data_IF_699901169063
#
_entry.id   IF_699901169063
#
_cell.length_a   1.000
_cell.length_b   1.000
_cell.length_c   1.000
_cell.angle_alpha   90.00
_cell.angle_beta   90.00
_cell.angle_gamma   90.00
#
_symmetry.space_group_name_H-M   'P 1'
#
loop_
_entity.id
_entity.type
_entity.pdbx_description
1 polymer ?
#
# COMPACT_ATOMS: atom_id res chain seq x y z
N UNK A 1 22.75 -6.09 5.20
CA UNK A 1 22.46 -5.44 5.93
C UNK A 1 21.55 -5.01 7.30
N UNK A 2 21.87 -4.26 7.71
CA UNK A 2 21.02 -4.11 8.74
C UNK A 2 19.61 -3.18 9.06
N UNK A 3 18.28 -3.81 8.71
CA UNK A 3 16.91 -3.20 8.11
C UNK A 3 16.09 -2.74 8.76
N UNK A 4 15.85 -1.51 9.61
CA UNK A 4 14.57 -1.39 10.38
C UNK A 4 13.33 -1.61 9.57
N UNK A 5 12.64 -2.36 9.86
CA UNK A 5 11.01 -2.19 8.61
C UNK A 5 10.00 -1.65 10.31
N UNK A 6 9.58 -0.25 10.30
CA UNK A 6 8.28 0.21 11.21
C UNK A 6 7.15 -1.10 10.76
N UNK A 7 6.31 -1.32 12.17
CA UNK A 7 4.85 -2.93 11.95
C UNK A 7 5.77 -3.98 11.54
N UNK A 8 5.99 -5.15 10.54
CA UNK A 8 6.39 -5.55 10.36
C UNK A 8 5.34 -7.25 10.78
N UNK A 9 4.02 -6.87 10.72
CA UNK A 9 2.92 -7.95 11.18
C UNK A 9 2.00 -7.97 10.51
N UNK A 10 1.53 -7.06 9.69
CA UNK A 10 0.34 -6.74 8.49
C UNK A 10 0.87 -6.13 7.33
N UNK A 11 0.63 -6.73 6.13
CA UNK A 11 0.34 -6.79 4.61
C UNK A 11 1.61 -6.06 4.25
N UNK A 12 1.66 -4.14 3.84
CA UNK A 12 2.89 -3.76 3.21
C UNK A 12 4.22 -4.11 4.27
N UNK A 13 3.90 -4.23 5.50
CA UNK A 13 4.90 -4.12 6.36
C UNK A 13 5.92 -5.67 6.92
N UNK A 14 4.77 -6.73 6.98
CA UNK A 14 4.83 -7.73 7.12
C UNK A 14 5.57 -8.30 5.65
N UNK A 15 5.21 -8.11 4.77
CA UNK A 15 5.49 -8.51 3.06
C UNK A 15 6.98 -7.64 2.98
N UNK A 16 7.36 -6.65 3.60
CA UNK A 16 8.31 -5.68 3.62
C UNK A 16 9.63 -6.55 4.55
N UNK A 17 9.01 -7.18 5.37
CA UNK A 17 10.19 -8.05 6.16
C UNK A 17 10.78 -8.83 5.94
N UNK A 18 9.46 -9.71 5.61
CA UNK A 18 9.46 -10.94 4.87
C UNK A 18 10.83 -11.11 3.62
N UNK A 19 10.55 -10.08 2.75
CA UNK A 19 11.14 -10.27 1.64
C UNK A 19 12.73 -9.78 1.79
N UNK A 20 13.51 -8.43 2.53
CA UNK A 20 14.80 -8.62 3.24
C UNK A 20 14.96 -9.81 4.26
N UNK A 21 14.52 -10.54 5.25
CA UNK A 21 14.67 -11.65 5.14
C UNK A 21 15.11 -12.56 4.58
N UNK A 22 14.65 -13.17 3.46
CA UNK A 22 14.90 -13.73 2.44
C UNK A 22 15.43 -13.66 1.15
N UNK A 23 16.18 -12.62 1.51
CA UNK A 23 17.47 -11.90 1.05
C UNK A 23 18.38 -12.02 1.50
N UNK A 24 18.13 -12.36 2.89
CA UNK A 24 19.18 -12.42 3.60
C UNK A 24 20.07 -11.51 4.55
N UNK A 25 19.07 -10.67 4.35
CA UNK A 25 19.08 -9.56 5.53
C UNK A 25 19.34 -9.26 6.80
N UNK A 26 19.60 -9.01 7.76
CA UNK A 26 19.00 -8.67 9.59
C UNK A 26 18.14 -8.17 9.51
N UNK A 27 16.75 -8.20 9.71
CA UNK A 27 15.51 -7.51 9.43
C UNK A 27 15.27 -6.96 10.96
N UNK A 28 14.81 -6.22 11.81
CA UNK A 28 14.22 -5.35 12.77
C UNK A 28 12.98 -5.31 12.56
N UNK A 29 11.79 -5.40 13.20
CA UNK A 29 10.35 -4.93 13.52
C UNK A 29 10.44 -4.19 14.60
N UNK A 30 9.56 -3.04 14.67
CA UNK A 30 9.42 -1.95 15.65
C UNK A 30 7.52 -1.96 15.50
N UNK A 31 7.30 -2.54 16.69
CA UNK A 31 5.57 -2.54 16.98
C UNK A 31 5.50 -3.18 18.30
N UNK A 32 4.10 -3.30 18.84
CA UNK A 32 4.23 -3.41 20.21
C UNK A 32 3.42 -4.91 20.52
N UNK A 33 4.02 -5.90 19.49
CA UNK A 33 3.52 -7.15 19.76
C UNK A 33 2.29 -7.94 20.16
N UNK A 34 1.54 -7.33 19.35
CA UNK A 34 0.10 -7.81 19.53
C UNK A 34 -0.10 -8.68 18.41
N UNK A 35 0.61 -9.05 18.19
CA UNK A 35 0.45 -10.34 16.86
C UNK A 35 2.02 -11.00 17.09
N UNK A 36 1.50 -12.06 16.30
CA UNK A 36 2.50 -13.19 15.72
C UNK A 36 3.45 -12.38 14.86
N UNK A 37 4.86 -12.38 15.35
CA UNK A 37 6.28 -11.86 14.27
C UNK A 37 6.41 -13.09 13.28
N UNK A 38 6.53 -12.48 11.95
CA UNK A 38 7.37 -13.28 11.13
C UNK A 38 8.74 -14.01 11.54
N UNK A 39 8.80 -15.25 10.36
CA UNK A 39 10.27 -15.97 11.21
C UNK A 39 11.22 -14.61 10.62
N UNK A 40 12.45 -15.23 11.15
CA UNK A 40 13.85 -14.25 10.96
C UNK A 40 13.70 -13.03 11.02
N UNK A 41 12.87 -12.24 11.53
CA UNK A 41 12.87 -11.22 12.40
C UNK A 41 13.49 -11.08 13.22
N UNK A 42 13.97 -9.94 13.87
CA UNK A 42 14.34 -9.44 15.13
C UNK A 42 13.08 -8.45 15.58
N UNK A 43 12.24 -8.73 16.54
CA UNK A 43 11.27 -7.50 17.44
C UNK A 43 11.43 -6.83 18.55
N UNK A 44 11.68 -5.41 18.08
CA UNK A 44 11.87 -4.32 18.91
C UNK A 44 10.49 -3.81 19.41
N UNK A 45 9.90 -4.76 20.75
CA UNK A 45 9.29 -4.35 21.22
C UNK A 45 8.71 -2.95 21.74
N UNK A 46 7.90 -2.61 21.02
CA UNK A 46 7.41 -0.62 21.85
C UNK A 46 6.56 -0.29 21.26
N UNK A 47 5.73 0.79 21.80
CA UNK A 47 5.10 1.88 21.47
C UNK A 47 6.30 2.87 20.58
N UNK A 48 5.57 3.40 18.89
CA UNK A 48 5.91 4.19 18.37
C UNK A 48 6.30 5.72 18.91
N UNK A 49 5.53 6.27 20.25
CA UNK A 49 5.33 7.57 20.82
C UNK A 49 5.62 7.21 21.93
N UNK A 50 6.69 6.29 21.85
CA UNK A 50 7.42 5.73 23.76
C UNK A 50 8.04 4.72 23.44
N UNK A 51 9.28 5.54 22.81
CA UNK A 51 10.42 4.59 21.93
C UNK A 51 11.77 4.60 22.95
N UNK A 52 11.75 5.76 24.06
CA UNK A 52 13.21 6.13 24.54
C UNK A 52 14.55 5.72 23.87
N UNK A 53 15.37 4.80 24.49
CA UNK A 53 16.67 4.95 24.13
C UNK A 53 16.97 3.39 23.07
N UNK A 54 15.49 2.94 22.72
CA UNK A 54 15.88 1.47 22.31
C UNK A 54 16.26 0.93 20.99
N UNK A 55 16.27 2.09 20.25
CA UNK A 55 17.30 2.44 18.82
C UNK A 55 18.33 2.91 18.87
N UNK A 56 18.65 3.55 20.17
CA UNK A 56 19.53 4.50 19.89
C UNK A 56 20.96 4.08 19.42
N UNK A 57 21.24 2.78 20.07
CA UNK A 57 22.65 2.16 20.39
C UNK A 57 22.86 0.66 19.17
N UNK A 58 21.67 1.18 18.25
CA UNK A 58 21.25 0.28 16.85
C UNK A 58 21.66 0.95 15.74
N UNK A 59 22.91 0.70 15.03
CA UNK A 59 22.91 0.94 13.36
C UNK A 59 21.90 0.68 12.50
N UNK A 60 21.49 1.08 11.78
CA UNK A 60 20.79 0.52 10.52
C UNK A 60 21.17 1.24 9.34
N UNK A 61 21.53 -0.01 8.48
CA UNK A 61 22.04 1.12 7.29
C UNK A 61 20.46 1.50 6.33
N UNK A 62 19.44 0.91 6.38
CA UNK A 62 18.38 1.25 6.08
C UNK A 62 17.41 0.84 7.04
N UNK A 63 16.20 1.89 6.71
CA UNK A 63 14.99 2.18 7.88
C UNK A 63 13.42 2.37 6.76
N UNK A 64 12.88 0.93 7.14
CA UNK A 64 11.79 1.36 5.97
C UNK A 64 10.50 1.48 6.75
N UNK A 65 9.91 2.99 6.67
CA UNK A 65 9.11 3.54 7.49
C UNK A 65 7.67 3.34 6.23
N UNK A 66 7.22 2.44 7.25
CA UNK A 66 6.07 2.15 6.39
C UNK A 66 4.51 2.11 7.25
N UNK A 67 4.73 2.71 8.75
CA UNK A 67 3.44 2.99 9.61
C UNK A 67 3.28 4.18 10.10
N UNK A 68 4.48 5.37 9.75
CA UNK A 68 4.21 7.15 9.55
C UNK A 68 3.00 7.32 8.89
N UNK A 69 1.41 7.37 10.11
CA UNK A 69 0.76 7.46 9.41
C UNK A 69 0.15 9.21 9.11
N UNK A 70 1.57 10.07 10.35
CA UNK A 70 1.04 11.33 10.87
C UNK A 70 2.71 12.00 10.81
N UNK A 71 2.73 13.19 11.51
CA UNK A 71 3.98 14.27 11.25
C UNK A 71 4.54 13.54 12.75
N UNK A 72 3.69 13.15 13.67
CA UNK A 72 4.15 12.56 15.28
C UNK A 72 5.11 11.09 15.16
N UNK A 73 4.19 10.58 14.02
CA UNK A 73 5.14 8.88 14.14
C UNK A 73 6.72 9.06 13.47
N UNK A 74 7.25 10.34 12.32
CA UNK A 74 7.86 10.79 11.77
C UNK A 74 8.97 11.48 12.75
N UNK A 75 8.75 12.02 13.99
CA UNK A 75 9.04 12.80 14.76
C UNK A 75 9.82 12.07 15.63
N UNK A 76 9.02 11.10 16.07
CA UNK A 76 9.20 10.39 17.61
C UNK A 76 10.18 9.11 16.98
N UNK A 77 9.95 8.66 15.91
CA UNK A 77 11.15 7.86 15.19
C UNK A 77 12.20 8.15 15.15
N UNK A 78 12.64 9.53 14.72
CA UNK A 78 13.57 10.49 13.87
C UNK A 78 14.24 10.87 15.11
N UNK A 79 13.97 11.19 16.62
CA UNK A 79 14.48 11.06 17.57
C UNK A 79 14.83 9.68 18.39
N UNK A 80 14.22 9.08 18.07
CA UNK A 80 14.89 7.95 18.64
C UNK A 80 16.00 7.11 18.31
N UNK A 81 16.06 6.95 16.62
CA UNK A 81 17.13 6.11 15.86
C UNK A 81 18.28 7.22 15.96
N UNK A 82 19.68 6.00 16.34
CA UNK A 82 20.82 6.15 16.47
C UNK A 82 21.29 7.03 15.27
N UNK A 83 22.61 6.55 14.60
CA UNK A 83 23.25 6.93 13.58
C UNK A 83 22.68 5.34 12.30
N UNK A 84 22.14 5.57 11.15
CA UNK A 84 21.48 4.93 10.38
C UNK A 84 22.12 5.95 9.01
N UNK A 85 21.54 4.87 7.73
CA UNK A 85 22.08 5.06 6.04
C UNK A 85 21.00 5.63 5.60
N UNK A 86 20.36 4.88 4.92
CA UNK A 86 18.89 5.43 4.24
C UNK A 86 17.55 5.23 4.81
N UNK A 87 16.56 6.27 4.47
CA UNK A 87 15.47 6.33 5.01
C UNK A 87 14.64 6.53 3.70
N UNK A 88 13.37 5.36 4.08
CA UNK A 88 12.58 5.75 3.34
C UNK A 88 11.09 5.56 3.58
N UNK A 89 10.35 6.26 3.32
CA UNK A 89 8.87 6.50 3.93
C UNK A 89 8.13 5.72 2.86
N UNK A 90 6.88 4.98 3.39
CA UNK A 90 6.42 4.73 2.62
C UNK A 90 4.85 5.95 2.99
N UNK A 91 5.17 6.79 1.84
CA UNK A 91 3.51 7.64 1.79
C UNK A 91 2.24 7.31 1.11
N UNK A 92 1.74 8.16 -0.04
CA UNK A 92 0.51 7.66 -0.80
C UNK A 92 -0.19 8.71 -2.04
N UNK A 93 -0.63 7.94 -2.51
CA UNK A 93 -1.43 8.86 -3.74
C UNK A 93 -2.46 9.57 -2.90
N UNK A 94 -2.57 9.90 -1.78
CA UNK A 94 -3.88 10.40 -1.14
C UNK A 94 -3.35 12.14 -0.50
N UNK A 95 -1.92 12.28 -0.86
CA UNK A 95 -1.14 13.28 -0.60
C UNK A 95 -1.73 14.23 -1.92
N UNK A 96 -2.39 14.05 -3.23
CA UNK A 96 -2.83 15.00 -4.18
C UNK A 96 -4.46 15.37 -4.29
N UNK A 97 -4.83 17.05 -4.48
CA UNK A 97 -5.62 16.91 -4.69
C UNK A 97 -6.43 16.19 -5.71
N UNK A 98 -7.80 16.00 -5.40
CA UNK A 98 -8.74 15.23 -6.68
C UNK A 98 -9.33 16.55 -7.35
N UNK A 99 -8.78 17.81 -7.25
CA UNK A 99 -8.88 18.47 -8.86
C UNK A 99 -7.58 18.96 -9.41
N UNK A 100 -6.68 18.48 -9.35
CA UNK A 100 -5.34 18.01 -10.10
C UNK A 100 -6.04 17.61 -11.84
N UNK A 101 -4.84 18.01 -12.51
CA UNK A 101 -5.20 17.27 -13.57
C UNK A 101 -4.20 16.16 -13.59
N UNK A 102 -4.65 15.08 -14.04
CA UNK A 102 -3.77 13.87 -14.00
C UNK A 102 -3.46 13.26 -15.29
N UNK A 103 -2.30 12.56 -15.16
CA UNK A 103 -1.92 11.64 -13.95
C UNK A 103 -1.07 12.78 -13.31
N UNK A 104 -1.25 12.27 -12.06
CA UNK A 104 -0.38 13.22 -11.12
C UNK A 104 0.80 13.06 -10.95
N UNK A 105 1.61 14.07 -11.16
CA UNK A 105 3.38 14.31 -10.47
C UNK A 105 3.70 14.14 -9.54
N UNK A 106 5.11 13.86 -9.23
CA UNK A 106 5.77 14.20 -7.79
C UNK A 106 5.67 15.58 -7.64
N UNK A 107 6.36 16.48 -8.70
CA UNK A 107 6.18 18.26 -8.28
C UNK A 107 4.73 18.67 -8.30
N UNK A 108 4.05 17.99 -8.44
CA UNK A 108 2.92 19.27 -8.19
C UNK A 108 2.48 18.98 -7.09
N UNK A 109 1.43 20.18 -6.46
CA UNK A 109 1.05 20.61 -4.98
C UNK A 109 0.64 19.56 -4.53
N UNK A 110 0.74 19.46 -3.22
CA UNK A 110 -0.30 18.52 -2.39
C UNK A 110 -0.72 19.46 -1.52
N UNK A 111 -2.01 18.71 -1.71
CA UNK A 111 -3.68 19.18 -0.47
C UNK A 111 -4.43 18.62 -0.06
N UNK A 112 -5.28 18.90 0.49
CA UNK A 112 -6.68 18.15 1.55
C UNK A 112 -7.30 17.68 -0.58
N UNK A 113 -7.86 16.30 -0.06
CA UNK A 113 -8.84 15.56 -0.82
C UNK A 113 -10.04 15.46 -0.20
N UNK A 114 -10.69 15.42 -0.71
CA UNK A 114 -12.32 14.98 -0.06
C UNK A 114 -12.67 13.52 -0.20
N UNK A 115 -12.15 12.71 -0.55
CA UNK A 115 -12.35 11.45 -0.55
C UNK A 115 -11.03 10.66 0.54
N UNK A 116 -9.95 11.35 0.45
CA UNK A 116 -9.01 10.84 2.40
C UNK A 116 -9.14 11.52 2.81
N UNK A 117 -9.66 12.55 3.14
CA UNK A 117 -9.36 13.41 4.74
C UNK A 117 -8.38 13.80 5.29
N UNK A 118 -8.70 13.70 6.47
CA UNK A 118 -7.08 13.88 7.64
C UNK A 118 -6.05 12.78 7.04
N UNK A 119 -6.37 11.52 6.51
CA UNK A 119 -5.28 10.91 6.32
C UNK A 119 -4.84 11.42 5.16
N UNK A 120 -5.14 11.83 3.66
CA UNK A 120 -4.30 12.33 3.09
C UNK A 120 -3.64 13.66 3.73
N UNK A 121 -3.68 15.26 4.33
CA UNK A 121 -3.42 15.58 5.30
C UNK A 121 -2.72 15.42 6.39
N UNK A 122 -2.37 14.26 7.02
CA UNK A 122 -1.49 14.01 7.71
C UNK A 122 -0.32 13.44 6.85
N UNK A 123 -0.76 12.98 5.88
CA UNK A 123 0.47 12.43 5.30
C UNK A 123 0.94 13.57 4.74
N UNK A 124 0.91 14.28 4.20
CA UNK A 124 1.62 15.68 3.48
C UNK A 124 2.15 16.10 5.15
N UNK A 125 1.63 16.37 6.36
CA UNK A 125 2.90 16.89 7.22
C UNK A 125 3.75 16.12 7.69
N UNK A 126 3.31 14.96 7.06
CA UNK A 126 4.64 13.35 7.95
C UNK A 126 5.79 13.82 7.00
N UNK A 127 5.58 13.80 5.45
CA UNK A 127 6.39 13.77 4.26
C UNK A 127 7.26 15.08 4.16
N UNK A 128 6.39 16.46 4.37
CA UNK A 128 6.80 17.92 4.81
C UNK A 128 8.39 17.94 6.06
N UNK A 129 7.56 17.75 7.14
CA UNK A 129 8.35 17.34 8.81
C UNK A 129 9.86 16.32 7.82
N UNK A 130 9.49 15.27 7.41
CA UNK A 130 10.96 14.37 7.41
C UNK A 130 11.51 15.45 6.10
N UNK A 131 11.60 15.70 5.04
CA UNK A 131 12.26 16.37 4.22
C UNK A 131 12.95 17.52 4.53
N UNK A 132 11.99 18.46 5.83
CA UNK A 132 12.77 19.19 6.34
C UNK A 132 14.08 19.10 7.67
N UNK A 133 13.68 17.57 8.19
CA UNK A 133 14.90 17.33 9.16
C UNK A 133 15.99 16.07 8.52
N UNK A 134 15.40 15.36 7.30
CA UNK A 134 16.15 14.77 6.69
C UNK A 134 16.01 14.75 4.98
N UNK A 135 16.41 16.03 4.76
CA UNK A 135 16.20 16.49 3.19
C UNK A 135 17.02 15.37 1.99
N UNK A 136 17.86 14.00 2.83
CA UNK A 136 17.98 12.97 1.73
C UNK A 136 17.52 11.67 1.98
N UNK A 137 16.06 11.70 2.72
CA UNK A 137 15.41 11.08 2.79
C UNK A 137 14.43 10.48 1.79
N UNK A 138 13.96 9.02 0.94
CA UNK A 138 12.94 8.74 -0.08
C UNK A 138 11.68 8.76 0.60
N UNK A 139 10.63 9.45 -0.66
CA UNK A 139 9.33 8.88 -0.27
C UNK A 139 8.83 8.46 -1.27
N UNK A 140 8.36 7.30 -0.94
CA UNK A 140 7.08 6.32 -2.18
C UNK A 140 5.62 6.53 -2.14
N UNK A 141 5.44 7.46 -3.25
CA UNK A 141 3.37 7.50 -2.82
C UNK A 141 3.20 6.50 -3.64
N UNK A 142 2.42 5.14 -3.25
CA UNK A 142 2.13 4.53 -4.02
C UNK A 142 0.37 4.53 -4.37
N UNK A 143 -0.28 4.06 -5.49
CA UNK A 143 -1.88 3.87 -5.11
C UNK A 143 -2.31 2.74 -4.39
N UNK A 144 -3.17 2.36 -5.08
CA UNK A 144 -3.39 0.89 -4.39
C UNK A 144 -2.19 -0.14 -4.56
N UNK A 145 -2.45 -0.04 -3.42
CA UNK A 145 -1.13 -1.65 -3.33
C UNK A 145 -1.79 -2.90 -2.82
N UNK A 146 -1.62 -4.00 -3.48
CA UNK A 146 -2.03 -5.56 -3.57
C UNK A 146 -1.03 -6.47 -3.21
N UNK A 147 -1.66 -7.58 -3.68
CA UNK A 147 -0.85 -8.60 -3.72
C UNK A 147 -0.81 -9.65 -2.11
N UNK A 148 0.06 -10.40 -2.37
CA UNK A 148 0.15 -11.01 -0.99
C UNK A 148 0.27 -10.21 0.48
N UNK A 149 -0.18 -10.98 1.12
CA UNK A 149 -0.75 -10.58 2.71
C UNK A 149 -1.64 -9.38 2.63
N UNK A 150 -2.57 -8.85 1.22
CA UNK A 150 -3.28 -8.38 1.66
C UNK A 150 -4.56 -8.29 2.49
N UNK A 151 -4.55 -7.95 3.39
CA UNK A 151 -5.71 -8.47 4.25
C UNK A 151 -7.05 -7.41 4.50
N UNK A 152 -6.80 -6.51 3.58
CA UNK A 152 -8.09 -5.89 2.95
C UNK A 152 -8.91 -6.01 2.44
N UNK A 153 -10.53 -5.88 2.86
CA UNK A 153 -11.40 -6.65 1.93
C UNK A 153 -12.25 -6.44 0.70
N UNK A 154 -10.45 -6.10 -0.39
CA UNK A 154 -10.73 -5.40 -1.55
C UNK A 154 -10.54 -7.19 -2.33
N UNK A 155 -9.57 -7.19 -3.06
CA UNK A 155 -9.55 -8.87 -4.04
C UNK A 155 -10.29 -9.19 -3.38
N UNK A 156 -10.03 -10.22 -2.07
CA UNK A 156 -10.50 -10.54 -1.08
C UNK A 156 -11.96 -10.93 -1.45
N UNK A 157 -12.74 -9.43 -1.33
CA UNK A 157 -14.43 -9.66 -1.61
C UNK A 157 -15.03 -10.49 -3.10
N UNK A 158 -14.13 -9.68 -4.10
CA UNK A 158 -14.55 -10.30 -5.26
C UNK A 158 -14.22 -11.83 -5.54
N UNK A 159 -12.91 -12.21 -4.56
CA UNK A 159 -12.86 -13.56 -4.90
C UNK A 159 -13.54 -14.56 -4.48
N UNK A 160 -14.43 -13.84 -2.54
CA UNK A 160 -15.54 -14.32 -2.17
C UNK A 160 -16.76 -14.54 -3.28
N UNK A 161 -17.07 -13.48 -4.19
CA UNK A 161 -18.47 -13.33 -4.97
C UNK A 161 -17.99 -14.53 -6.16
N UNK A 162 -16.92 -14.55 -6.65
CA UNK A 162 -15.96 -15.53 -7.42
C UNK A 162 -16.76 -16.86 -7.17
N UNK A 163 -16.03 -17.31 -5.69
CA UNK A 163 -16.03 -18.59 -5.47
C UNK A 163 -17.73 -19.13 -5.24
N UNK A 164 -18.78 -18.27 -4.56
CA UNK A 164 -19.85 -18.17 -3.84
C UNK A 164 -20.94 -18.14 -5.38
N UNK A 165 -19.96 -18.07 -6.51
CA UNK A 165 -21.29 -17.65 -7.72
C UNK A 165 -21.85 -16.16 -7.57
N UNK A 166 -21.78 -15.61 -6.88
CA UNK A 166 -22.97 -14.11 -6.93
C UNK A 166 -22.47 -13.22 -7.78
N UNK A 167 -23.59 -12.74 -8.35
CA UNK A 167 -23.77 -11.47 -9.00
C UNK A 167 -22.72 -10.47 -8.36
N UNK A 168 -21.89 -9.50 -9.54
CA UNK A 168 -21.18 -8.44 -8.68
C UNK A 168 -21.49 -7.03 -9.08
N UNK A 169 -21.41 -6.12 -8.36
CA UNK A 169 -21.97 -4.66 -8.09
C UNK A 169 -21.00 -4.02 -8.52
N UNK A 170 -21.50 -2.88 -9.58
CA UNK A 170 -19.77 -2.22 -9.61
C UNK A 170 -20.88 -1.21 -10.11
N UNK A 171 -20.11 0.29 -9.42
CA UNK A 171 -20.65 1.60 -9.91
C UNK A 171 -20.86 2.26 -10.95
N UNK A 172 -21.78 2.34 -11.52
CA UNK A 172 -21.97 3.71 -12.70
C UNK A 172 -21.86 3.00 -13.77
N UNK A 173 -20.78 3.08 -15.00
CA UNK A 173 -20.89 1.97 -16.23
C UNK A 173 -19.37 1.02 -15.89
N UNK A 174 -18.88 1.34 -15.08
CA UNK A 174 -17.68 0.44 -14.67
C UNK A 174 -16.29 1.04 -15.21
N UNK A 175 -16.18 1.89 -16.18
CA UNK A 175 -15.57 2.42 -16.94
C UNK A 175 -14.38 3.16 -15.56
N UNK A 176 -14.83 3.50 -14.34
CA UNK A 176 -13.69 4.18 -13.50
C UNK A 176 -12.41 3.44 -13.65
N UNK A 177 -10.94 4.59 -13.50
CA UNK A 177 -10.22 3.63 -13.98
C UNK A 177 -9.55 3.65 -12.19
N UNK A 178 -8.75 2.08 -12.52
CA UNK A 178 -8.03 1.92 -11.00
C UNK A 178 -6.74 1.45 -11.37
N UNK A 179 -5.47 2.34 -10.68
CA UNK A 179 -4.12 2.23 -10.57
C UNK A 179 -3.58 1.00 -9.10
N UNK A 180 -3.02 0.11 -9.78
CA UNK A 180 -2.38 -0.97 -8.56
C UNK A 180 -0.91 -0.82 -8.49
N UNK A 181 -0.61 -1.15 -7.42
CA UNK A 181 1.13 -1.87 -7.50
C UNK A 181 1.39 -2.70 -6.30
N UNK A 182 2.17 -3.69 -6.97
CA UNK A 182 2.21 -5.00 -6.15
C UNK A 182 3.42 -4.98 -5.33
N UNK A 183 2.99 -5.33 -3.98
CA UNK A 183 3.32 -5.57 -2.82
C UNK A 183 4.96 -5.90 -2.60
N UNK A 184 5.35 -6.68 -3.79
CA UNK A 184 6.99 -7.12 -4.22
C UNK A 184 7.85 -6.35 -5.22
N UNK A 185 6.57 -5.45 -6.17
CA UNK A 185 7.55 -4.39 -6.81
C UNK A 185 7.54 -3.32 -6.16
N UNK A 186 6.94 -3.32 -4.94
CA UNK A 186 7.10 -1.84 -4.21
C UNK A 186 8.32 -2.70 -3.49
N UNK A 187 8.92 -3.61 -2.87
CA UNK A 187 10.12 -4.24 -2.16
C UNK A 187 11.53 -4.11 -3.26
N UNK A 188 11.10 -4.66 -4.58
CA UNK A 188 11.95 -4.42 -5.61
C UNK A 188 12.73 -3.00 -5.90
N UNK A 189 11.13 -1.59 -5.67
CA UNK A 189 11.89 -0.28 -5.94
C UNK A 189 12.35 0.24 -4.57
N UNK A 190 11.97 -0.58 -3.99
CA UNK A 190 12.99 0.17 -2.33
C UNK A 190 14.57 -0.16 -2.58
N UNK A 191 14.63 -2.17 -2.87
CA UNK A 191 16.04 -2.30 -3.59
C UNK A 191 16.51 -1.31 -4.35
N UNK A 192 16.15 -0.82 -5.49
CA UNK A 192 16.56 -0.39 -7.44
C UNK A 192 16.60 1.11 -6.23
N UNK A 193 16.26 1.99 -5.26
CA UNK A 193 16.51 2.63 -4.63
C UNK A 193 17.47 3.41 -3.99
N UNK A 194 17.76 2.11 -3.00
CA UNK A 194 19.24 1.84 -2.34
C UNK A 194 20.59 1.36 -3.03
N UNK A 195 20.07 0.47 -3.99
CA UNK A 195 21.35 0.86 -5.45
C UNK A 195 21.95 1.57 -5.99
N UNK A 196 20.89 2.61 -6.37
CA UNK A 196 21.18 3.69 -7.51
C UNK A 196 21.00 4.81 -6.93
N UNK A 197 20.80 4.85 -5.83
CA UNK A 197 20.60 6.38 -4.96
C UNK A 197 20.12 7.42 -5.83
N UNK A 198 18.63 7.33 -6.92
CA UNK A 198 18.48 8.84 -7.41
C UNK A 198 18.60 9.93 -6.81
N UNK A 199 18.84 10.75 -7.60
CA UNK A 199 19.42 12.50 -7.05
C UNK A 199 17.50 13.29 -6.52
N UNK A 200 16.36 12.39 -6.80
CA UNK A 200 15.30 12.53 -6.84
C UNK A 200 15.02 11.67 -5.65
N UNK A 201 14.21 12.60 -4.56
CA UNK A 201 13.40 11.99 -3.61
C UNK A 201 12.21 12.08 -3.04
N UNK A 202 11.38 12.03 -4.22
CA UNK A 202 9.86 11.61 -4.10
C UNK A 202 9.71 10.80 -5.64
N UNK A 203 8.99 9.55 -5.39
CA UNK A 203 8.93 8.59 -6.34
C UNK A 203 7.41 8.47 -6.19
N UNK A 204 6.62 8.52 -7.15
CA UNK A 204 5.00 7.93 -7.47
C UNK A 204 5.52 6.25 -7.72
N UNK A 205 4.74 5.53 -7.33
CA UNK A 205 5.05 4.16 -7.86
C UNK A 205 3.53 3.85 -7.65
N UNK A 206 3.33 2.48 -9.14
CA UNK A 206 2.35 2.18 -9.61
C UNK A 206 2.65 1.28 -10.98
N UNK A 207 1.71 0.83 -11.36
CA UNK A 207 1.26 0.07 -12.21
C UNK A 207 1.45 0.89 -13.81
N UNK A 208 2.39 0.81 -14.78
CA UNK A 208 2.45 2.20 -15.90
C UNK A 208 0.65 2.20 -16.31
N UNK A 209 -0.06 1.65 -16.64
CA UNK A 209 -1.20 1.02 -16.87
C UNK A 209 -2.56 1.17 -15.29
N UNK A 210 -3.45 2.03 -16.07
CA UNK A 210 -4.51 1.84 -15.32
C UNK A 210 -5.81 0.62 -15.80
N UNK A 211 -6.50 0.11 -15.04
CA UNK A 211 -7.27 -1.02 -15.45
C UNK A 211 -8.98 0.10 -14.59
N UNK A 212 -9.58 -0.41 -15.52
CA UNK A 212 -11.47 -0.22 -15.38
C UNK A 212 -11.94 -1.09 -13.92
N UNK A 213 -12.91 -0.58 -13.28
CA UNK A 213 -13.42 -1.21 -12.42
C UNK A 213 -13.89 -2.57 -12.44
N UNK A 214 -14.38 -2.77 -14.23
CA UNK A 214 -14.87 -3.70 -14.74
C UNK A 214 -14.31 -4.63 -15.04
N UNK A 215 -12.54 -4.63 -15.74
CA UNK A 215 -11.52 -5.33 -15.82
C UNK A 215 -11.00 -6.12 -15.02
N UNK A 216 -10.52 -5.09 -14.04
CA UNK A 216 -10.28 -5.43 -12.85
C UNK A 216 -11.05 -7.15 -12.02
N UNK A 217 -11.82 -6.91 -11.64
CA UNK A 217 -13.59 -7.46 -11.33
C UNK A 217 -13.74 -8.88 -12.34
N UNK A 218 -13.59 -8.85 -13.83
CA UNK A 218 -13.07 -10.13 -14.48
C UNK A 218 -11.57 -10.00 -14.20
N UNK A 219 -10.96 -9.96 -14.53
CA UNK A 219 -9.43 -10.36 -13.82
C UNK A 219 -9.33 -11.23 -12.91
N UNK A 220 -9.79 -10.35 -11.37
CA UNK A 220 -9.83 -11.42 -10.11
C UNK A 220 -10.99 -12.62 -10.60
N UNK A 221 -12.21 -12.79 -11.28
CA UNK A 221 -13.01 -13.85 -11.43
C UNK A 221 -11.99 -14.73 -12.49
N UNK A 222 -11.11 -14.27 -13.43
CA UNK A 222 -10.57 -15.44 -14.29
C UNK A 222 -9.74 -16.38 -13.65
N UNK A 223 -9.00 -15.57 -12.58
CA UNK A 223 -8.05 -16.28 -11.78
C UNK A 223 -8.69 -17.85 -10.96
N UNK A 224 -9.99 -17.42 -11.12
CA UNK A 224 -11.03 -18.56 -10.55
C UNK A 224 -11.37 -19.68 -11.46
N UNK A 225 -10.73 -19.29 -12.67
CA UNK A 225 -11.69 -20.10 -14.18
C UNK A 225 -13.33 -19.75 -14.19
N UNK A 226 -13.37 -18.29 -14.01
CA UNK A 226 -14.60 -18.12 -13.71
C UNK A 226 -14.90 -16.75 -14.31
N UNK A 227 -16.13 -16.30 -14.75
CA UNK A 227 -16.91 -15.00 -15.47
C UNK A 227 -17.74 -14.53 -14.79
N UNK A 228 -18.04 -13.26 -14.20
CA UNK A 228 -18.86 -12.63 -13.45
C UNK A 228 -20.13 -12.20 -14.31
N UNK A 229 -21.16 -12.54 -13.26
CA UNK A 229 -22.46 -11.96 -13.30
C UNK A 229 -22.62 -10.24 -13.13
N UNK A 230 -21.79 -9.25 -13.97
CA UNK A 230 -21.85 -7.93 -13.71
C UNK A 230 -23.31 -7.14 -13.83
N UNK A 231 -23.53 -7.03 -12.57
CA UNK A 231 -24.37 -5.70 -12.66
C UNK A 231 -24.00 -4.09 -11.88
N UNK A 232 -24.56 -3.74 -13.04
CA UNK A 232 -24.37 -1.96 -12.70
C UNK A 232 -25.37 -1.16 -11.93
N UNK A 233 -24.50 -0.27 -11.09
CA UNK A 233 -25.37 0.70 -10.07
C UNK A 233 -25.27 1.83 -10.35
N UNK A 234 -26.97 2.93 -10.44
CA UNK A 234 -26.78 3.60 -10.48
C UNK A 234 -25.94 4.59 -8.92
N UNK A 235 -25.76 6.19 -9.59
CA UNK A 235 -25.39 6.95 -8.16
C UNK A 235 -26.03 7.33 -6.68
N UNK A 236 -27.61 6.31 -6.98
CA UNK A 236 -28.35 6.22 -5.79
C UNK A 236 -27.73 5.69 -4.64
N UNK A 237 -27.03 5.04 -4.94
CA UNK A 237 -26.14 3.89 -3.77
C UNK A 237 -24.98 4.45 -3.62
N UNK A 238 -24.49 4.32 -2.10
CA UNK A 238 -23.28 4.21 -1.75
C UNK A 238 -22.65 3.43 -1.67
N UNK A 239 -21.40 3.72 -2.72
CA UNK A 239 -20.76 2.98 -3.34
C UNK A 239 -19.85 1.88 -2.36
N UNK A 240 -19.26 2.88 -1.27
CA UNK A 240 -18.20 2.41 -0.66
C UNK A 240 -18.92 1.22 0.31
N UNK A 241 -20.54 0.78 0.38
CA UNK A 241 -20.72 0.02 1.11
C UNK A 241 -21.28 -1.41 0.19
N UNK A 242 -21.20 -1.08 -0.80
CA UNK A 242 -20.57 -2.66 -1.65
C UNK A 242 -19.88 -2.65 -2.88
N UNK A 243 -18.88 -1.58 -2.53
CA UNK A 243 -17.49 -1.45 -3.88
C UNK A 243 -16.40 -1.26 -2.47
N UNK A 244 -15.21 -2.13 -3.06
CA UNK A 244 -14.27 -1.73 -2.39
C UNK A 244 -13.21 -0.67 -2.61
N UNK A 245 -13.65 0.44 -3.42
CA UNK A 245 -12.81 1.69 -3.93
C UNK A 245 -13.75 2.57 -3.94
N UNK A 246 -12.81 4.19 -3.73
CA UNK A 246 -13.59 5.29 -3.92
C UNK A 246 -13.83 5.97 -5.06
N UNK A 247 -15.16 6.24 -4.86
CA UNK A 247 -15.69 6.89 -6.34
C UNK A 247 -15.05 8.09 -7.12
N UNK A 248 -14.09 8.21 -7.12
CA UNK A 248 -13.03 9.31 -8.02
C UNK A 248 -11.88 8.35 -8.63
N UNK A 249 -11.54 9.04 -9.87
CA UNK A 249 -10.73 8.63 -10.60
C UNK A 249 -8.94 9.13 -10.05
N UNK A 250 -8.37 8.17 -10.10
CA UNK A 250 -6.88 8.78 -9.49
C UNK A 250 -5.88 7.83 -10.64
N UNK A 251 -4.80 8.84 -10.89
CA UNK A 251 -3.38 7.56 -10.95
C UNK A 251 -2.59 8.46 -11.31
N UNK A 252 -0.97 7.55 -11.16
CA UNK A 252 0.02 8.12 -11.10
C UNK A 252 0.87 8.54 -12.67
N UNK A 253 1.74 9.70 -12.55
CA UNK A 253 3.24 9.58 -13.95
C UNK A 253 3.92 8.58 -12.83
N UNK A 254 4.47 7.76 -13.31
CA UNK A 254 5.14 6.18 -13.14
C UNK A 254 6.54 6.91 -13.58
N UNK A 255 7.12 7.82 -14.36
CA UNK A 255 8.07 8.13 -15.04
C UNK A 255 9.33 7.80 -14.35
N UNK A 256 9.61 8.45 -12.84
CA UNK A 256 10.78 8.50 -12.01
C UNK A 256 10.86 7.03 -11.70
N UNK A 257 9.79 6.33 -11.19
CA UNK A 257 9.78 4.83 -11.03
C UNK A 257 10.30 3.98 -12.06
N UNK A 258 9.73 4.21 -13.31
CA UNK A 258 9.84 3.48 -14.70
C UNK A 258 11.76 3.51 -14.99
N UNK A 259 12.98 4.56 -14.37
CA UNK A 259 13.74 4.56 -14.42
C UNK A 259 14.77 3.76 -13.91
N UNK A 260 13.96 3.17 -12.56
CA UNK A 260 14.53 2.13 -11.79
C UNK A 260 14.40 0.86 -11.53
N UNK A 261 12.63 0.96 -12.18
CA UNK A 261 12.10 -0.69 -12.18
C UNK A 261 11.13 -0.88 -13.27
N UNK A 262 11.25 -1.40 -14.44
CA UNK A 262 10.82 -1.58 -15.53
C UNK A 262 9.77 -3.02 -15.62
N UNK A 263 9.98 -3.68 -15.15
CA UNK A 263 9.89 -4.92 -15.46
C UNK A 263 8.84 -5.35 -14.17
N UNK A 264 7.37 -4.87 -14.34
CA UNK A 264 6.54 -5.05 -13.02
C UNK A 264 5.77 -5.97 -12.94
N UNK A 265 5.24 -6.80 -12.42
CA UNK A 265 4.79 -7.94 -11.91
C UNK A 265 2.98 -7.60 -12.79
N UNK A 266 3.01 -8.34 -13.61
CA UNK A 266 1.52 -8.23 -14.38
C UNK A 266 0.25 -8.66 -13.70
N UNK A 267 -0.72 -7.36 -13.80
CA UNK A 267 -1.76 -7.97 -12.55
C UNK A 267 -2.06 -8.84 -12.54
N UNK A 268 -2.27 -9.40 -13.48
CA UNK A 268 -3.31 -10.97 -13.26
C UNK A 268 -2.03 -12.18 -12.58
N UNK A 269 -0.74 -11.82 -12.61
CA UNK A 269 0.10 -12.85 -12.24
C UNK A 269 -0.07 -12.60 -10.04
N UNK A 270 -0.26 -11.24 -9.93
CA UNK A 270 0.04 -10.62 -8.99
C UNK A 270 -1.33 -10.76 -8.17
N UNK A 271 -2.69 -11.01 -8.84
CA UNK A 271 -3.84 -11.66 -8.42
C UNK A 271 -3.94 -12.97 -8.07
N UNK A 272 -3.27 -13.78 -9.34
CA UNK A 272 -3.28 -15.17 -9.03
C UNK A 272 -2.54 -15.05 -7.48
N UNK A 273 -1.40 -14.66 -7.28
CA UNK A 273 -0.81 -15.10 -6.32
C UNK A 273 -1.82 -14.29 -4.84
N UNK A 274 -2.31 -13.19 -4.70
CA UNK A 274 -3.08 -12.86 -3.67
C UNK A 274 -4.45 -13.85 -3.57
N UNK A 275 -4.98 -14.55 -4.53
CA UNK A 275 -5.67 -15.48 -4.61
C UNK A 275 -5.19 -16.78 -3.71
N UNK A 276 -4.23 -17.07 -4.65
CA UNK A 276 -3.47 -18.56 -2.96
C UNK A 276 -3.31 -18.06 -1.96
N UNK A 277 -2.48 -17.23 -1.80
CA UNK A 277 -2.36 -16.08 -0.41
C UNK A 277 -3.78 -16.47 0.55
N UNK A 278 -4.70 -15.58 -0.10
CA UNK A 278 -6.04 -15.35 0.60
C UNK A 278 -6.97 -16.87 0.71
N UNK A 279 -7.07 -18.07 -0.20
CA UNK A 279 -7.06 -19.43 0.29
C UNK A 279 -6.32 -19.94 1.79
N UNK A 280 -4.87 -19.55 1.96
CA UNK A 280 -4.96 -20.09 2.80
C UNK A 280 -4.68 -18.94 4.12
N UNK A 281 -5.33 -18.13 4.07
CA UNK A 281 -5.28 -16.94 5.25
C UNK A 281 -6.70 -16.18 5.25
N UNK A 282 -7.52 -17.01 5.15
CA UNK A 282 -9.18 -16.01 5.15
C UNK A 282 -9.68 -15.53 6.41
N UNK A 283 -8.85 -16.49 7.64
CA UNK A 283 -9.12 -15.54 8.59
C UNK A 283 -8.65 -13.85 9.37
N UNK A 284 -7.27 -13.86 8.42
CA UNK A 284 -6.44 -12.27 8.75
C UNK A 284 -7.49 -11.53 7.76
N UNK A 285 -8.28 -11.71 7.05
CA UNK A 285 -8.77 -10.72 5.87
C UNK A 285 -10.31 -9.65 7.32
N UNK A 286 -9.67 -8.43 7.05
CA UNK A 286 -10.51 -7.39 7.59
C UNK A 286 -11.89 -7.23 7.22
N UNK A 287 -12.76 -7.74 7.25
CA UNK A 287 -14.21 -7.81 6.60
C UNK A 287 -14.94 -6.69 6.80
N UNK A 288 -15.85 -6.17 5.74
CA UNK A 288 -16.56 -5.12 5.47
C UNK A 288 -18.06 -5.77 5.31
N UNK A 289 -19.21 -5.20 5.80
CA UNK A 289 -20.54 -5.68 5.78
C UNK A 289 -21.50 -5.17 4.34
N UNK A 290 -20.69 -5.92 3.35
CA UNK A 290 -20.71 -5.61 1.87
C UNK A 290 -22.20 -6.76 1.28
N UNK A 291 -21.24 -7.92 1.92
CA UNK A 291 -22.52 -8.70 1.63
C UNK A 291 -23.78 -8.49 1.91
N UNK A 292 -23.93 -8.06 3.52
CA UNK A 292 -25.45 -7.71 3.85
C UNK A 292 -26.09 -6.33 3.38
N UNK A 293 -24.72 -4.89 2.93
CA UNK A 293 -25.98 -4.06 2.50
C UNK A 293 -26.39 -4.80 0.46
N UNK A 294 -25.66 -5.36 0.08
CA UNK A 294 -26.12 -6.08 -0.86
C UNK A 294 -27.36 -6.61 -1.04
N UNK A 295 -27.80 -7.57 0.13
CA UNK A 295 -28.98 -8.06 0.59
C UNK A 295 -29.82 -7.83 0.51
N UNK A 296 -29.79 -6.26 1.59
CA UNK A 296 -30.76 -5.50 1.61
C UNK A 296 -31.21 -4.09 0.79
N UNK A 297 -30.46 -4.09 -0.63
CA UNK A 297 -30.48 -3.12 -0.99
C UNK A 297 -30.44 -3.02 -2.71
N UNK A 298 -29.98 -4.62 -2.95
CA UNK A 298 -30.13 -5.39 -4.59
C UNK A 298 -30.57 -6.96 -4.74
#
# INVERSE_FOLDING_TARGET
>A
MRILVTGGTVFVSRFTAEHFVKKGHEVYVLNRNSRPQSEGVHLIEADRHSLGNKLKNIRFDLVVDVTSYKKEDVTDLLNALGDFGEYIMISSSAVYPETLHQPFKEDMETGYNTHWEAYGTNKIDAEEYLLKNLPKAYIIRPPYLYGKMNNLFREAFVFECAEKNLPFYIPNDGSLKLQFFDVEDLCRLIEKIIDEKPDYHIINSGNINTVSATDWVKMCYAVLGKTPDIRYVSDKFKQRQYFPFRDYEYYLDVTRQSKLLTDLKPLEIGLKESYEWFKNNRELIVRKDYFRYIEENF
#
